data_IF_081308410188
#
_entry.id   IF_081308410188
#
_cell.length_a   1.000
_cell.length_b   1.000
_cell.length_c   1.000
_cell.angle_alpha   90.00
_cell.angle_beta   90.00
_cell.angle_gamma   90.00
#
_symmetry.space_group_name_H-M   'P 1'
#
loop_
_entity.id
_entity.type
_entity.pdbx_description
1 polymer ?
#
# COMPACT_ATOMS: atom_id res chain seq x y z
N UNK A 1 52.18 51.38 55.83
CA UNK A 1 52.47 51.91 54.90
C UNK A 1 50.40 52.07 54.38
N UNK A 2 49.71 53.07 54.46
CA UNK A 2 48.78 53.38 54.61
C UNK A 2 47.96 53.37 53.19
N UNK A 3 46.60 53.27 53.43
CA UNK A 3 45.77 52.97 52.36
C UNK A 3 45.38 54.89 51.57
N UNK A 4 44.31 54.71 50.90
CA UNK A 4 42.94 54.43 50.70
C UNK A 4 42.93 54.44 48.86
N UNK A 5 41.41 53.85 48.78
CA UNK A 5 40.41 53.94 48.23
C UNK A 5 40.40 55.04 47.38
N UNK A 6 39.36 55.47 46.03
CA UNK A 6 38.07 54.67 45.64
C UNK A 6 37.51 55.54 44.36
N UNK A 7 36.69 55.80 43.77
CA UNK A 7 35.44 54.73 43.05
C UNK A 7 35.67 55.32 41.44
N UNK A 8 34.50 53.89 40.92
CA UNK A 8 33.34 54.60 39.81
C UNK A 8 32.99 53.62 39.09
N UNK A 9 31.80 52.93 39.26
CA UNK A 9 30.20 53.06 38.61
C UNK A 9 29.96 51.76 37.05
N UNK A 10 29.22 51.04 37.70
CA UNK A 10 27.83 50.73 37.04
C UNK A 10 27.76 50.12 35.42
N UNK A 11 26.80 49.43 34.75
CA UNK A 11 26.44 48.25 34.82
C UNK A 11 26.04 46.81 33.96
N UNK A 12 25.67 45.85 34.27
CA UNK A 12 24.63 44.84 33.38
C UNK A 12 24.64 44.45 32.01
N UNK A 13 25.55 43.32 31.67
CA UNK A 13 24.78 42.75 30.38
C UNK A 13 24.58 40.95 31.04
N UNK A 14 23.29 40.27 30.27
CA UNK A 14 22.63 39.17 30.47
C UNK A 14 23.57 38.59 29.50
N UNK A 15 24.29 37.26 29.90
CA UNK A 15 24.68 36.30 28.63
C UNK A 15 23.40 35.34 28.49
N UNK A 16 23.18 35.93 27.36
CA UNK A 16 21.90 34.65 27.01
C UNK A 16 22.88 33.71 26.11
N UNK A 17 22.20 32.07 26.56
CA UNK A 17 23.11 30.80 25.79
C UNK A 17 22.03 30.82 24.53
N UNK A 18 23.10 30.56 23.08
CA UNK A 18 22.44 30.24 22.00
C UNK A 18 22.35 29.05 21.76
N UNK A 19 20.82 28.65 21.79
CA UNK A 19 20.57 27.06 21.69
C UNK A 19 20.65 27.07 19.52
N UNK A 20 20.94 25.50 19.48
CA UNK A 20 21.15 25.60 17.78
C UNK A 20 19.84 25.25 17.57
N UNK A 21 19.80 26.00 16.14
CA UNK A 21 18.93 26.79 15.15
C UNK A 21 18.68 25.32 14.93
N UNK A 22 17.16 25.24 14.80
CA UNK A 22 16.30 24.22 14.23
C UNK A 22 16.59 24.69 12.37
N UNK A 23 16.75 23.38 11.73
CA UNK A 23 16.63 23.38 9.93
C UNK A 23 15.03 23.96 9.46
N UNK A 24 15.89 24.95 8.95
CA UNK A 24 14.69 25.67 8.36
C UNK A 24 13.59 24.77 7.34
N UNK A 25 12.11 24.96 7.83
CA UNK A 25 11.17 24.28 7.65
C UNK A 25 10.72 24.46 5.76
N UNK A 26 11.08 24.45 5.15
CA UNK A 26 10.88 24.68 3.36
C UNK A 26 9.35 24.08 3.29
N UNK A 27 8.47 24.85 3.95
CA UNK A 27 6.86 24.18 3.63
C UNK A 27 6.56 23.30 2.09
N UNK A 28 7.29 22.28 1.49
CA UNK A 28 7.11 21.68 0.75
C UNK A 28 5.84 21.43 0.55
N UNK A 29 4.95 21.36 -0.63
CA UNK A 29 3.50 21.06 -1.10
C UNK A 29 3.10 19.71 -0.99
N UNK A 30 2.18 19.49 -0.64
CA UNK A 30 1.87 17.83 -0.70
C UNK A 30 0.51 17.82 -1.60
N UNK A 31 0.64 17.01 -2.46
CA UNK A 31 -1.05 16.20 -3.07
C UNK A 31 -1.74 15.70 -1.70
N UNK A 32 -2.99 15.51 -2.46
CA UNK A 32 -3.85 15.07 -1.85
C UNK A 32 -3.97 13.52 -0.71
N UNK A 33 -2.98 12.95 -1.51
CA UNK A 33 -2.72 11.35 -0.74
C UNK A 33 -1.26 11.73 0.03
N UNK A 34 -0.59 13.29 0.07
CA UNK A 34 0.39 12.71 0.79
C UNK A 34 1.59 12.85 0.42
N UNK A 35 2.08 12.80 -0.90
CA UNK A 35 3.06 12.93 -1.56
C UNK A 35 3.78 14.49 -2.17
N UNK A 36 4.98 14.63 -2.16
CA UNK A 36 5.46 15.65 -2.20
C UNK A 36 5.19 16.45 -4.05
N UNK A 37 4.77 17.46 -4.02
CA UNK A 37 4.43 17.87 -5.18
C UNK A 37 6.03 19.01 -5.94
N UNK A 38 5.86 18.90 -6.80
CA UNK A 38 7.17 19.89 -7.71
C UNK A 38 6.12 21.11 -7.98
N UNK A 39 5.89 22.24 -7.28
CA UNK A 39 5.82 23.66 -7.45
C UNK A 39 5.82 24.36 -8.64
N UNK A 40 7.94 23.96 -9.11
CA UNK A 40 7.87 24.75 -10.48
C UNK A 40 7.70 23.96 -11.94
N UNK A 41 6.80 22.80 -11.93
CA UNK A 41 6.32 22.13 -12.95
C UNK A 41 5.46 22.13 -13.36
N UNK A 42 5.45 22.97 -14.35
CA UNK A 42 4.47 23.52 -15.04
C UNK A 42 3.26 22.82 -15.98
N UNK A 43 2.06 23.13 -15.19
CA UNK A 43 0.87 21.94 -15.83
C UNK A 43 0.56 22.28 -17.30
N UNK A 44 0.31 21.30 -18.20
CA UNK A 44 0.03 22.01 -19.55
C UNK A 44 -1.66 22.59 -19.70
N UNK A 45 -2.69 23.33 -20.57
CA UNK A 45 -3.52 23.79 -20.33
C UNK A 45 -4.61 22.46 -20.62
N UNK A 46 -4.30 21.33 -21.41
CA UNK A 46 -4.54 19.76 -21.74
C UNK A 46 -4.54 19.60 -20.44
N UNK A 47 -3.69 19.32 -19.53
CA UNK A 47 -3.65 18.32 -17.96
C UNK A 47 -4.59 18.88 -16.95
N UNK A 48 -4.58 20.57 -17.16
CA UNK A 48 -5.48 21.06 -16.07
C UNK A 48 -6.90 20.52 -16.78
N UNK A 49 -7.44 21.15 -17.76
CA UNK A 49 -8.70 20.07 -17.75
C UNK A 49 -8.65 19.27 -17.64
N UNK A 50 -8.37 17.65 -17.91
CA UNK A 50 -8.26 16.62 -17.66
C UNK A 50 -8.11 16.54 -15.80
N UNK A 51 -7.45 16.99 -14.93
CA UNK A 51 -7.56 17.46 -13.99
C UNK A 51 -9.17 17.86 -13.04
N UNK A 52 -9.62 18.81 -13.73
CA UNK A 52 -11.25 19.61 -13.72
C UNK A 52 -12.13 18.26 -13.92
N UNK A 53 -11.88 17.58 -14.50
CA UNK A 53 -12.59 16.72 -14.89
C UNK A 53 -12.62 15.43 -14.09
N UNK A 54 -11.53 15.07 -13.69
CA UNK A 54 -11.10 14.37 -12.97
C UNK A 54 -11.62 14.40 -11.37
N UNK A 55 -11.58 15.71 -10.92
CA UNK A 55 -12.33 16.57 -9.96
C UNK A 55 -13.80 16.20 -10.08
N UNK A 56 -14.37 16.35 -11.02
CA UNK A 56 -15.76 16.39 -10.63
C UNK A 56 -15.89 15.01 -10.63
N UNK A 57 -15.45 13.75 -11.46
CA UNK A 57 -15.86 12.29 -11.41
C UNK A 57 -15.42 11.89 -10.21
N UNK A 58 -14.83 12.65 -9.63
CA UNK A 58 -14.30 12.12 -8.28
C UNK A 58 -15.68 12.43 -6.94
N UNK A 59 -15.90 14.01 -7.35
CA UNK A 59 -16.97 14.36 -6.23
C UNK A 59 -18.50 13.45 -6.61
N UNK A 60 -18.60 13.03 -8.05
CA UNK A 60 -19.62 12.06 -7.94
C UNK A 60 -19.88 10.54 -7.46
N UNK A 61 -18.09 10.66 -7.64
CA UNK A 61 -17.73 9.44 -6.75
C UNK A 61 -18.61 9.40 -5.60
N UNK A 62 -17.56 10.58 -4.28
CA UNK A 62 -17.45 10.50 -3.57
C UNK A 62 -19.36 10.38 -3.02
N UNK A 63 -20.06 11.45 -3.26
CA UNK A 63 -21.40 10.77 -3.10
C UNK A 63 -22.53 10.13 -3.36
N UNK A 64 -21.94 9.09 -4.55
CA UNK A 64 -22.35 7.97 -4.53
C UNK A 64 -21.57 6.74 -3.65
N UNK A 65 -20.80 6.81 -3.34
CA UNK A 65 -19.62 5.93 -2.49
C UNK A 65 -20.93 6.29 -0.60
N UNK A 66 -20.86 7.58 -0.23
CA UNK A 66 -21.42 7.83 0.95
C UNK A 66 -22.86 7.38 0.85
N UNK A 67 -23.52 7.36 -0.03
CA UNK A 67 -24.99 6.66 -0.25
C UNK A 67 -25.13 5.33 0.05
N UNK A 68 -23.93 4.32 -0.51
CA UNK A 68 -23.74 3.27 0.08
C UNK A 68 -23.53 2.76 0.80
N UNK A 69 -22.25 3.90 1.73
CA UNK A 69 -21.69 3.88 3.07
C UNK A 69 -22.69 3.64 4.05
N UNK A 70 -23.59 4.96 4.02
CA UNK A 70 -25.05 5.16 4.97
C UNK A 70 -25.82 4.05 4.64
N UNK A 71 -26.68 3.19 4.03
CA UNK A 71 -26.95 1.90 3.51
C UNK A 71 -26.26 0.63 3.34
N UNK A 72 -25.08 0.39 4.60
CA UNK A 72 -24.00 -0.22 4.26
C UNK A 72 -25.12 -1.84 4.11
N UNK A 73 -25.87 -2.20 5.26
CA UNK A 73 -26.17 -3.46 4.89
C UNK A 73 -26.95 -4.09 4.18
N UNK A 74 -27.72 -2.98 3.01
CA UNK A 74 -28.01 -3.27 1.80
C UNK A 74 -26.97 -3.68 1.02
N UNK A 75 -25.82 -2.90 1.15
CA UNK A 75 -24.85 -3.03 -0.25
C UNK A 75 -23.93 -3.55 0.07
N UNK A 76 -23.52 -4.65 1.75
CA UNK A 76 -22.76 -5.95 2.06
C UNK A 76 -23.62 -7.09 1.59
N UNK A 77 -25.05 -7.19 1.02
CA UNK A 77 -25.92 -7.95 1.34
C UNK A 77 -26.69 -7.95 -0.39
N UNK A 78 -27.51 -7.58 -0.55
CA UNK A 78 -28.27 -7.48 -1.76
C UNK A 78 -27.77 -6.44 -2.61
N UNK A 79 -27.15 -5.43 -2.24
CA UNK A 79 -26.43 -4.03 -3.42
C UNK A 79 -24.94 -4.64 -3.68
N UNK A 80 -24.48 -5.96 -3.30
CA UNK A 80 -23.15 -6.25 -3.44
C UNK A 80 -22.51 -6.48 -5.02
N UNK A 81 -23.15 -6.29 -5.69
CA UNK A 81 -22.81 -6.60 -7.29
C UNK A 81 -22.09 -4.98 -7.84
N UNK A 82 -22.89 -3.47 -7.22
CA UNK A 82 -22.66 -2.40 -7.26
C UNK A 82 -21.70 -2.21 -6.36
N UNK A 83 -21.50 -2.63 -5.19
CA UNK A 83 -20.57 -2.14 -4.29
C UNK A 83 -18.87 -2.85 -4.97
N UNK A 84 -19.13 -4.24 -5.15
CA UNK A 84 -17.89 -4.52 -5.74
C UNK A 84 -17.49 -3.50 -6.94
N UNK A 85 -18.24 -3.14 -8.19
CA UNK A 85 -18.19 -2.24 -9.16
C UNK A 85 -17.62 -1.33 -8.85
N UNK A 86 -17.60 -0.72 -7.71
CA UNK A 86 -17.78 0.75 -7.11
C UNK A 86 -16.44 0.70 -6.93
N UNK A 87 -15.65 -0.33 -5.75
CA UNK A 87 -14.32 -0.40 -5.15
C UNK A 87 -13.48 -1.31 -6.25
N UNK A 88 -14.02 -1.78 -7.92
CA UNK A 88 -13.20 -1.75 -8.69
C UNK A 88 -12.22 -0.68 -9.51
N UNK A 89 -13.17 0.41 -9.42
CA UNK A 89 -13.06 1.49 -9.87
C UNK A 89 -12.48 2.38 -8.94
N UNK A 90 -12.21 1.61 -7.55
CA UNK A 90 -11.50 2.90 -6.50
C UNK A 90 -11.98 3.41 -5.66
N UNK A 91 -11.85 3.80 -4.65
CA UNK A 91 -12.50 4.22 -3.02
C UNK A 91 -12.43 5.67 -3.42
N UNK A 92 -12.79 6.50 -3.57
CA UNK A 92 -12.87 8.11 -3.35
C UNK A 92 -11.91 8.47 -2.26
N UNK A 93 -10.83 9.26 -2.16
CA UNK A 93 -10.12 9.16 -1.19
C UNK A 93 -10.63 9.98 0.18
N UNK A 94 -11.61 10.57 0.06
CA UNK A 94 -11.88 11.29 1.39
C UNK A 94 -12.93 10.13 1.76
N UNK A 95 -13.61 8.98 1.19
CA UNK A 95 -13.73 7.81 1.55
C UNK A 95 -13.22 6.47 2.06
N UNK A 96 -12.09 6.31 1.68
CA UNK A 96 -11.24 5.34 2.48
C UNK A 96 -10.84 5.05 3.85
N UNK A 97 -10.98 6.22 4.52
CA UNK A 97 -11.02 5.62 6.27
C UNK A 97 -12.62 5.09 6.42
N UNK A 98 -13.31 5.64 5.82
CA UNK A 98 -14.81 5.22 6.08
C UNK A 98 -14.87 3.38 5.77
N UNK A 99 -14.53 3.70 4.45
CA UNK A 99 -14.55 2.53 3.60
C UNK A 99 -13.92 1.01 3.94
N UNK A 100 -12.45 1.50 4.25
CA UNK A 100 -11.76 0.27 4.64
C UNK A 100 -12.02 -0.24 5.96
N UNK A 101 -12.11 0.80 7.22
CA UNK A 101 -12.81 0.55 8.49
C UNK A 101 -13.99 -0.33 8.05
N UNK A 102 -15.04 0.39 7.64
CA UNK A 102 -16.15 -0.92 7.62
C UNK A 102 -16.16 -2.18 6.61
N UNK A 103 -15.32 -2.21 5.53
CA UNK A 103 -14.60 -3.35 4.82
C UNK A 103 -13.89 -4.68 5.64
N UNK A 104 -13.23 -4.06 6.02
CA UNK A 104 -12.28 -5.10 7.33
C UNK A 104 -12.73 -5.10 8.82
N UNK A 105 -13.52 -4.06 9.08
CA UNK A 105 -14.36 -4.49 10.48
C UNK A 105 -15.79 -4.41 10.45
N UNK A 106 -16.18 -5.24 10.04
CA UNK A 106 -17.72 -5.15 10.06
C UNK A 106 -18.82 -4.76 11.20
N UNK A 107 -17.99 -5.53 12.40
CA UNK A 107 -18.17 -5.09 14.08
C UNK A 107 -18.04 -4.02 14.69
N UNK A 108 -17.61 -3.15 13.38
CA UNK A 108 -17.89 -1.66 14.15
C UNK A 108 -19.02 -1.25 14.08
N UNK A 109 -19.69 -1.71 13.08
CA UNK A 109 -21.63 -1.34 12.95
C UNK A 109 -22.29 -1.84 14.52
N UNK A 110 -21.79 -2.92 14.59
CA UNK A 110 -22.65 -3.23 16.40
C UNK A 110 -21.65 -2.21 17.13
N UNK A 111 -22.64 -1.82 17.90
CA UNK A 111 -22.47 -0.95 18.80
C UNK A 111 -22.03 -1.38 20.28
N UNK A 112 -22.20 -2.59 20.42
CA UNK A 112 -21.94 -3.77 21.25
C UNK A 112 -20.50 -4.51 21.25
N UNK A 113 -19.68 -4.15 20.25
CA UNK A 113 -18.65 -4.28 19.73
C UNK A 113 -17.36 -4.16 20.44
N UNK A 114 -16.71 -4.75 21.31
CA UNK A 114 -15.52 -3.79 21.62
C UNK A 114 -14.64 -4.17 20.74
N UNK A 115 -14.09 -3.13 20.35
CA UNK A 115 -12.95 -3.17 18.96
C UNK A 115 -11.65 -2.12 20.07
N UNK A 116 -11.96 -2.24 21.09
CA UNK A 116 -10.79 -1.43 22.02
C UNK A 116 -9.43 -2.60 22.17
N UNK A 117 -8.03 -2.61 21.83
CA UNK A 117 -6.94 -2.93 21.61
C UNK A 117 -5.84 -2.53 22.36
N UNK A 118 -5.63 -3.01 23.50
CA UNK A 118 -4.26 -2.46 24.16
C UNK A 118 -3.10 -2.99 23.51
N UNK A 119 -2.60 -1.84 22.77
CA UNK A 119 -1.49 -2.34 21.92
C UNK A 119 0.13 -2.28 22.97
N UNK A 120 -0.13 -1.40 23.94
CA UNK A 120 1.11 -1.77 25.02
C UNK A 120 1.15 -3.15 25.83
N UNK A 121 -0.54 -3.92 26.01
CA UNK A 121 0.10 -5.24 26.26
C UNK A 121 0.51 -6.30 25.75
N UNK A 122 -0.26 -5.94 24.38
CA UNK A 122 0.38 -6.71 23.69
C UNK A 122 1.84 -6.52 23.07
N UNK A 123 2.39 -5.53 23.12
CA UNK A 123 4.30 -5.46 23.08
C UNK A 123 4.34 -6.24 24.01
N UNK A 124 4.44 -5.83 25.39
CA UNK A 124 4.59 -6.28 26.46
C UNK A 124 4.90 -7.45 26.68
N UNK A 125 4.07 -8.73 25.84
CA UNK A 125 4.34 -10.10 25.99
C UNK A 125 5.76 -10.51 26.02
N UNK A 126 6.56 -9.87 25.42
CA UNK A 126 8.27 -9.48 25.59
C UNK A 126 8.99 -10.51 24.37
N UNK A 127 8.41 -10.86 23.42
CA UNK A 127 9.17 -11.34 22.14
C UNK A 127 9.53 -10.38 21.22
N UNK A 128 11.06 -10.48 21.51
CA UNK A 128 11.68 -9.45 20.28
C UNK A 128 12.79 -10.08 19.25
N UNK A 129 12.54 -10.67 18.65
CA UNK A 129 13.55 -11.70 18.16
C UNK A 129 13.44 -10.84 16.56
N UNK A 130 12.28 -10.40 16.07
CA UNK A 130 11.89 -9.99 15.09
C UNK A 130 12.16 -8.36 15.05
N UNK A 131 12.66 -8.06 15.89
CA UNK A 131 12.20 -6.42 16.52
C UNK A 131 13.72 -5.67 16.01
N UNK A 132 14.51 -6.09 15.40
CA UNK A 132 15.65 -5.87 14.56
C UNK A 132 15.44 -4.99 13.02
N UNK A 133 14.63 -6.21 12.45
CA UNK A 133 14.13 -6.59 11.05
C UNK A 133 12.89 -6.02 10.74
N UNK A 134 11.81 -5.41 12.22
CA UNK A 134 11.03 -4.49 12.17
C UNK A 134 11.65 -3.24 12.09
N UNK A 135 12.69 -2.61 12.70
CA UNK A 135 13.21 -1.44 12.64
C UNK A 135 14.19 -1.03 11.38
N UNK A 136 14.35 -2.03 10.50
CA UNK A 136 15.39 -1.74 8.96
C UNK A 136 14.69 -2.13 8.32
N UNK A 137 13.05 -2.87 8.20
CA UNK A 137 11.88 -2.29 7.57
C UNK A 137 11.21 -1.07 7.35
N UNK A 138 11.25 -0.34 8.72
CA UNK A 138 11.02 0.87 8.70
C UNK A 138 11.44 2.22 7.86
N UNK A 139 12.56 2.12 8.47
CA UNK A 139 13.69 3.27 7.16
C UNK A 139 13.32 3.00 5.89
N UNK A 140 13.27 2.05 5.14
CA UNK A 140 12.51 1.98 3.62
C UNK A 140 11.16 1.49 3.46
N UNK A 141 9.99 2.07 4.44
CA UNK A 141 8.52 1.68 4.17
C UNK A 141 8.02 3.11 4.10
N UNK A 142 7.67 3.27 2.73
CA UNK A 142 6.97 4.39 2.36
C UNK A 142 7.86 5.71 2.65
N UNK A 143 9.39 5.61 1.81
CA UNK A 143 10.14 6.25 1.93
C UNK A 143 9.75 7.68 1.45
N UNK A 144 9.17 7.97 0.55
CA UNK A 144 8.62 9.08 -0.51
C UNK A 144 7.85 9.94 0.05
N UNK A 145 7.37 9.50 1.21
CA UNK A 145 6.18 9.82 1.99
C UNK A 145 6.28 10.80 3.18
N UNK A 146 5.69 12.06 3.04
CA UNK A 146 6.11 13.22 4.33
C UNK A 146 5.95 12.58 5.47
N UNK A 147 4.55 12.17 5.27
CA UNK A 147 3.82 11.44 6.62
C UNK A 147 4.46 10.74 7.50
N UNK A 148 5.77 9.76 6.88
CA UNK A 148 6.55 8.82 7.95
C UNK A 148 7.57 9.13 8.01
N UNK A 149 7.81 10.69 7.74
CA UNK A 149 9.27 11.33 8.07
C UNK A 149 8.69 11.90 9.69
N UNK A 150 7.37 11.93 9.99
CA UNK A 150 7.33 12.35 11.36
C UNK A 150 7.40 11.45 12.78
N UNK A 151 8.09 11.42 13.69
CA UNK A 151 8.27 9.97 14.46
C UNK A 151 7.41 9.69 15.46
N UNK A 152 6.42 10.53 14.78
CA UNK A 152 5.10 9.92 15.75
C UNK A 152 4.33 8.87 14.82
N UNK A 153 4.31 8.96 13.22
CA UNK A 153 3.71 8.51 13.00
C UNK A 153 4.63 6.85 12.77
N UNK A 154 6.13 6.90 12.42
CA UNK A 154 7.10 5.84 12.30
C UNK A 154 6.83 5.10 13.78
N UNK A 155 6.80 5.60 15.03
CA UNK A 155 6.39 5.13 16.38
C UNK A 155 4.99 4.21 16.22
N UNK A 156 3.86 4.77 15.88
CA UNK A 156 2.38 4.08 15.45
C UNK A 156 2.91 3.08 14.48
N UNK A 157 3.91 3.23 13.72
CA UNK A 157 3.82 1.92 12.60
C UNK A 157 4.59 0.92 13.74
N UNK A 158 5.72 1.24 14.45
CA UNK A 158 6.64 0.27 14.59
C UNK A 158 5.62 -0.38 15.99
N UNK A 159 4.84 -0.14 16.26
CA UNK A 159 4.10 -0.51 17.89
C UNK A 159 3.06 -1.50 17.13
N UNK A 160 2.23 -1.06 15.87
CA UNK A 160 1.56 -2.15 15.10
C UNK A 160 2.10 -3.43 15.02
N UNK A 161 3.09 -3.22 14.29
CA UNK A 161 3.94 -4.80 13.71
C UNK A 161 4.50 -5.21 15.01
N UNK A 162 5.28 -4.65 16.15
CA UNK A 162 5.21 -5.35 16.97
C UNK A 162 4.45 -6.00 17.90
N UNK A 163 3.03 -5.48 18.03
CA UNK A 163 1.88 -5.66 18.44
C UNK A 163 1.45 -6.85 17.79
N UNK A 164 1.42 -6.68 16.45
CA UNK A 164 0.89 -8.01 15.65
C UNK A 164 1.56 -8.94 15.88
N UNK A 165 3.47 -9.04 15.44
CA UNK A 165 4.22 -9.96 15.77
C UNK A 165 4.32 -11.09 17.34
N UNK A 166 3.69 -10.13 18.42
CA UNK A 166 3.66 -11.05 19.36
C UNK A 166 1.97 -11.81 19.52
N UNK A 167 1.07 -11.00 18.66
CA UNK A 167 -0.13 -11.55 18.45
C UNK A 167 -0.62 -12.68 17.65
N UNK A 168 0.87 -13.28 16.74
CA UNK A 168 0.88 -13.98 15.56
C UNK A 168 2.43 -14.34 15.65
N UNK A 169 3.11 -15.47 16.92
CA UNK A 169 4.10 -15.76 16.87
C UNK A 169 5.04 -16.56 16.18
N UNK A 170 3.58 -17.51 15.26
CA UNK A 170 4.04 -18.60 14.70
C UNK A 170 4.81 -17.75 12.87
N UNK A 171 4.22 -16.79 13.04
CA UNK A 171 4.48 -16.11 11.69
C UNK A 171 5.31 -14.92 12.02
N UNK A 172 5.33 -13.96 13.20
CA UNK A 172 5.99 -13.35 13.68
C UNK A 172 6.09 -12.26 13.07
N UNK A 173 7.34 -11.67 12.19
CA UNK A 173 7.40 -10.52 11.36
C UNK A 173 8.02 -10.84 10.37
N UNK A 174 7.56 -10.92 8.89
CA UNK A 174 8.34 -10.70 7.55
C UNK A 174 8.56 -9.99 6.94
N UNK A 175 9.82 -9.63 6.60
CA UNK A 175 10.00 -8.36 5.61
C UNK A 175 9.41 -7.67 4.91
N UNK A 176 8.94 -7.06 4.60
CA UNK A 176 7.76 -5.99 3.58
C UNK A 176 6.33 -6.02 4.47
N UNK A 177 5.81 -6.57 4.89
CA UNK A 177 4.46 -6.65 6.27
C UNK A 177 4.42 -5.11 6.11
N UNK A 178 5.82 -3.84 6.41
CA UNK A 178 5.69 -2.66 7.20
C UNK A 178 4.75 -1.97 5.88
N UNK A 179 4.83 -2.61 4.86
CA UNK A 179 4.17 -1.44 4.08
C UNK A 179 2.59 -1.54 3.89
N UNK A 180 1.95 -2.74 4.31
CA UNK A 180 0.57 -3.32 4.37
C UNK A 180 0.08 -2.13 5.58
N UNK A 181 0.76 -2.47 6.83
CA UNK A 181 0.70 -1.71 8.15
C UNK A 181 0.87 -0.41 7.56
N UNK A 182 1.87 0.11 6.81
CA UNK A 182 1.71 2.10 6.61
C UNK A 182 1.00 2.31 5.69
N UNK A 183 0.51 1.44 5.39
CA UNK A 183 -0.94 1.51 3.67
C UNK A 183 -2.10 2.29 4.80
N UNK A 184 -2.62 1.24 5.39
CA UNK A 184 -3.43 1.67 6.39
C UNK A 184 -3.57 2.52 7.81
N UNK A 185 -2.05 3.02 8.22
CA UNK A 185 -1.73 4.10 8.83
C UNK A 185 -2.07 5.51 7.64
N UNK A 186 -1.87 5.39 6.66
CA UNK A 186 -2.43 6.56 5.89
C UNK A 186 -4.10 7.45 5.93
N UNK A 187 -4.56 6.45 6.29
CA UNK A 187 -5.97 6.72 6.66
C UNK A 187 -6.17 6.86 8.07
N UNK A 188 -6.29 5.69 8.76
CA UNK A 188 -6.43 4.90 10.10
C UNK A 188 -5.70 5.54 11.31
N UNK A 189 -6.23 5.97 12.06
CA UNK A 189 -5.46 6.04 13.63
C UNK A 189 -4.96 4.69 13.64
N UNK A 190 -3.65 4.72 14.69
CA UNK A 190 -3.15 3.74 15.43
C UNK A 190 -3.90 1.99 16.13
N UNK A 191 -4.74 2.21 16.78
CA UNK A 191 -5.44 1.68 17.14
C UNK A 191 -6.25 0.36 15.78
N UNK A 192 -7.18 1.54 15.49
CA UNK A 192 -7.92 1.25 13.97
C UNK A 192 -6.92 0.71 12.93
N UNK A 193 -5.79 1.31 12.93
CA UNK A 193 -5.00 0.43 11.72
C UNK A 193 -4.86 -0.68 12.01
N UNK A 194 -4.28 -1.13 13.26
CA UNK A 194 -3.79 -2.18 13.89
C UNK A 194 -4.77 -3.41 13.81
N UNK A 195 -6.23 -2.88 14.03
CA UNK A 195 -7.48 -4.17 14.14
C UNK A 195 -7.66 -4.65 12.85
N UNK A 196 -7.30 -3.06 11.34
CA UNK A 196 -7.17 -3.58 10.13
C UNK A 196 -6.28 -4.40 9.86
N UNK A 197 -5.45 -4.43 10.23
CA UNK A 197 -4.02 -5.20 9.74
C UNK A 197 -4.14 -6.04 10.69
N UNK A 198 -4.36 -6.57 11.14
CA UNK A 198 -4.69 -8.26 11.93
C UNK A 198 -5.83 -8.83 11.07
N UNK A 199 -7.40 -8.15 10.87
CA UNK A 199 -8.23 -8.90 10.27
C UNK A 199 -7.48 -9.08 8.61
N UNK A 200 -7.11 -8.23 8.33
CA UNK A 200 -6.80 -8.78 6.99
C UNK A 200 -5.15 -10.10 7.13
N UNK A 201 -4.67 -10.13 8.20
CA UNK A 201 -3.75 -10.86 8.20
C UNK A 201 -3.93 -12.16 8.62
N UNK A 202 -5.33 -12.27 9.80
CA UNK A 202 -5.94 -13.58 10.42
C UNK A 202 -7.39 -13.43 9.90
N UNK A 203 -8.09 -12.67 9.31
CA UNK A 203 -9.24 -13.05 9.06
C UNK A 203 -9.55 -14.12 7.66
N UNK A 204 -10.64 -14.62 7.85
CA UNK A 204 -11.13 -15.35 6.61
C UNK A 204 -11.68 -15.19 5.38
N UNK A 205 -11.68 -13.81 5.26
CA UNK A 205 -11.92 -13.41 4.12
C UNK A 205 -10.54 -13.22 3.48
N UNK A 206 -9.09 -12.90 4.15
CA UNK A 206 -8.45 -12.82 3.53
C UNK A 206 -7.10 -13.59 3.62
N UNK A 207 -6.86 -14.16 5.01
CA UNK A 207 -5.63 -14.92 5.30
C UNK A 207 -4.38 -14.40 4.78
N UNK A 208 -4.11 -13.11 5.19
CA UNK A 208 -2.69 -12.54 4.66
C UNK A 208 -1.24 -12.99 5.28
N UNK A 209 -1.82 -13.02 5.99
CA UNK A 209 -0.22 -14.07 7.07
C UNK A 209 -0.08 -15.31 6.05
N UNK A 210 -0.71 -16.05 5.39
CA UNK A 210 -0.23 -17.11 4.24
C UNK A 210 0.62 -17.01 3.43
N UNK A 211 0.81 -15.30 3.13
CA UNK A 211 1.48 -15.18 1.81
C UNK A 211 3.22 -15.42 2.53
N UNK A 212 3.20 -14.81 3.82
CA UNK A 212 4.45 -14.38 4.92
C UNK A 212 4.78 -15.74 5.75
N UNK A 213 3.81 -17.02 5.94
CA UNK A 213 4.54 -17.59 6.12
C UNK A 213 5.91 -18.48 6.01
N UNK A 214 6.76 -19.05 6.76
CA UNK A 214 7.77 -19.45 6.39
C UNK A 214 7.27 -20.67 5.09
N UNK A 215 8.63 -20.34 4.20
CA UNK A 215 8.36 -21.00 2.60
C UNK A 215 7.41 -20.44 1.64
N UNK A 216 6.39 -19.23 2.09
CA UNK A 216 5.29 -18.39 1.00
C UNK A 216 4.52 -18.81 0.58
N UNK A 217 3.76 -19.68 1.53
CA UNK A 217 3.23 -21.18 1.04
C UNK A 217 1.76 -20.42 -0.40
N UNK A 218 1.10 -19.62 0.19
CA UNK A 218 0.49 -18.40 -0.24
C UNK A 218 0.91 -17.72 -2.37
N UNK A 219 2.17 -17.37 -1.92
CA UNK A 219 3.12 -16.74 -3.19
C UNK A 219 3.33 -18.01 -3.95
N UNK A 220 3.81 -19.19 -3.26
CA UNK A 220 3.45 -20.49 -4.63
C UNK A 220 2.36 -20.70 -4.92
N UNK A 221 1.46 -20.67 -4.54
CA UNK A 221 0.21 -20.92 -4.78
C UNK A 221 -0.21 -19.47 -6.21
N UNK A 222 -0.07 -18.69 -5.70
CA UNK A 222 -0.37 -17.51 -6.40
C UNK A 222 0.81 -17.58 -7.95
N UNK A 223 1.88 -17.62 -7.37
CA UNK A 223 3.13 -18.18 -9.08
C UNK A 223 2.30 -19.60 -9.84
N UNK A 224 1.52 -20.39 -9.14
CA UNK A 224 1.09 -21.35 -10.21
C UNK A 224 -0.28 -20.99 -11.18
N UNK A 225 -1.19 -20.21 -10.21
CA UNK A 225 -1.95 -19.86 -11.10
C UNK A 225 -1.64 -18.69 -12.00
N UNK A 226 -0.36 -17.68 -11.80
CA UNK A 226 -0.33 -16.82 -12.64
C UNK A 226 0.72 -17.25 -13.75
N UNK A 227 1.49 -18.34 -13.76
CA UNK A 227 1.67 -19.43 -14.69
C UNK A 227 0.91 -19.24 -15.83
N UNK A 228 -0.36 -19.77 -15.59
CA UNK A 228 -1.76 -20.16 -16.26
C UNK A 228 -1.98 -18.99 -17.16
N UNK A 229 -2.23 -18.16 -16.06
CA UNK A 229 -2.89 -16.89 -16.65
C UNK A 229 -2.00 -15.96 -17.84
N UNK A 230 -0.51 -16.09 -17.41
CA UNK A 230 0.32 -15.86 -18.13
C UNK A 230 0.00 -15.92 -19.96
N UNK A 231 0.11 -17.23 -19.45
CA UNK A 231 0.20 -18.29 -20.62
C UNK A 231 -0.70 -18.21 -21.33
N UNK A 232 -2.31 -18.29 -20.94
CA UNK A 232 -3.51 -17.72 -21.37
C UNK A 232 -3.56 -16.79 -21.94
N UNK A 233 -2.99 -15.83 -21.39
CA UNK A 233 -3.42 -14.14 -21.98
C UNK A 233 -2.56 -13.94 -23.12
N UNK A 234 -0.87 -14.10 -22.99
CA UNK A 234 -0.05 -13.35 -23.62
C UNK A 234 0.67 -14.65 -23.91
N UNK A 235 0.74 -15.71 -24.33
CA UNK A 235 1.37 -16.93 -25.03
C UNK A 235 3.01 -16.55 -25.53
N UNK A 236 3.05 -15.16 -26.42
CA UNK A 236 4.06 -15.70 -27.01
C UNK A 236 5.35 -14.82 -26.01
N UNK A 237 4.55 -13.89 -25.41
CA UNK A 237 5.70 -13.20 -24.22
C UNK A 237 6.13 -14.75 -22.64
N UNK A 238 4.92 -15.21 -22.76
CA UNK A 238 5.42 -15.86 -21.63
C UNK A 238 6.53 -17.80 -22.26
N UNK A 239 6.44 -18.00 -23.30
CA UNK A 239 6.98 -18.39 -23.72
C UNK A 239 8.72 -18.34 -24.40
N UNK A 240 8.79 -16.83 -24.65
CA UNK A 240 10.23 -16.02 -25.00
C UNK A 240 10.74 -15.80 -23.39
N UNK A 241 9.83 -15.66 -22.76
CA UNK A 241 10.82 -15.58 -21.08
C UNK A 241 11.08 -16.92 -20.45
N UNK A 242 10.58 -18.06 -21.10
CA UNK A 242 10.94 -19.73 -20.77
C UNK A 242 12.17 -19.64 -21.41
N UNK A 243 12.25 -19.57 -22.70
CA UNK A 243 13.40 -19.74 -23.48
C UNK A 243 14.93 -19.08 -23.03
N UNK A 244 14.75 -17.73 -22.35
CA UNK A 244 15.65 -17.18 -21.43
C UNK A 244 15.34 -17.34 -19.69
N UNK A 245 15.30 -18.42 -19.75
CA UNK A 245 15.12 -18.68 -18.72
C UNK A 245 14.66 -17.95 -16.93
N UNK A 246 13.73 -16.92 -17.79
CA UNK A 246 13.38 -15.81 -16.85
C UNK A 246 12.27 -16.83 -15.88
N UNK A 247 12.61 -17.02 -14.70
CA UNK A 247 11.61 -17.70 -13.70
C UNK A 247 10.85 -16.77 -13.46
N UNK A 248 9.81 -16.61 -12.79
CA UNK A 248 8.45 -15.63 -12.53
C UNK A 248 8.92 -15.52 -10.88
N UNK A 249 9.66 -16.32 -10.27
CA UNK A 249 10.00 -15.86 -9.10
C UNK A 249 11.23 -14.73 -8.84
N UNK A 250 11.65 -14.58 -10.01
CA UNK A 250 12.61 -12.91 -10.44
C UNK A 250 12.29 -11.84 -10.24
N UNK A 251 10.70 -11.86 -10.48
CA UNK A 251 10.13 -10.31 -10.59
C UNK A 251 9.00 -10.13 -9.71
N UNK A 252 8.42 -11.09 -9.62
CA UNK A 252 7.15 -11.37 -8.97
C UNK A 252 6.83 -10.81 -6.96
N UNK A 253 7.98 -11.35 -6.41
CA UNK A 253 8.12 -11.27 -4.87
C UNK A 253 7.42 -9.76 -4.58
N UNK A 254 7.70 -8.45 -5.58
CA UNK A 254 7.44 -7.57 -4.72
C UNK A 254 5.85 -7.26 -5.33
N UNK A 255 5.51 -8.02 -6.66
CA UNK A 255 4.05 -7.78 -7.16
C UNK A 255 2.94 -7.92 -5.89
N UNK A 256 3.85 -9.62 -5.35
CA UNK A 256 2.91 -10.39 -5.24
C UNK A 256 2.64 -10.71 -3.32
N UNK A 257 3.92 -10.61 -2.71
CA UNK A 257 3.83 -10.71 -1.24
C UNK A 257 3.60 -9.43 -0.14
N UNK A 258 3.36 -8.42 -1.30
CA UNK A 258 3.36 -6.90 -0.50
C UNK A 258 2.22 -6.50 -1.22
N UNK A 259 1.42 -6.91 -2.69
CA UNK A 259 0.39 -6.20 -3.31
C UNK A 259 1.15 -4.96 -3.89
N UNK A 260 2.17 -5.11 -4.47
CA UNK A 260 2.76 -3.59 -5.08
C UNK A 260 2.85 -2.62 -4.12
N UNK A 261 2.90 -2.82 -2.86
CA UNK A 261 2.60 -1.96 -2.30
C UNK A 261 4.28 -0.87 -2.39
N UNK A 262 4.91 -1.79 -2.00
CA UNK A 262 6.88 -1.44 -1.99
C UNK A 262 7.24 -0.76 -3.34
N UNK A 263 6.12 -1.45 -4.40
CA UNK A 263 6.81 -0.93 -5.90
C UNK A 263 6.17 0.68 -5.46
N UNK A 264 6.94 1.36 -6.34
CA UNK A 264 6.97 3.06 -6.04
C UNK A 264 6.36 3.59 -7.47
N UNK A 265 4.86 2.99 -7.69
CA UNK A 265 3.60 3.24 -8.81
C UNK A 265 3.57 5.03 -7.61
N UNK A 266 3.14 5.72 -8.85
CA UNK A 266 1.99 6.64 -8.28
C UNK A 266 0.77 6.34 -6.83
N UNK A 267 0.71 7.38 -5.83
CA UNK A 267 0.11 6.94 -4.37
C UNK A 267 -1.12 6.50 -5.13
N UNK A 268 -1.66 7.06 -5.94
CA UNK A 268 -3.25 6.43 -6.50
C UNK A 268 -3.01 5.68 -7.22
N UNK A 269 -2.28 4.68 -7.89
CA UNK A 269 -2.44 3.38 -8.69
C UNK A 269 -1.92 2.50 -6.97
N UNK A 270 -1.37 2.87 -6.35
CA UNK A 270 -1.40 2.12 -5.24
C UNK A 270 -2.44 1.67 -4.04
N UNK A 271 -2.74 2.78 -4.33
CA UNK A 271 -4.14 2.82 -3.78
C UNK A 271 -5.25 2.14 -4.31
N UNK A 272 -5.84 2.39 -5.55
CA UNK A 272 -6.42 1.54 -6.36
C UNK A 272 -6.25 0.18 -5.81
N UNK A 273 -5.10 -0.26 -6.32
CA UNK A 273 -4.47 -1.78 -6.15
C UNK A 273 -4.71 -2.39 -4.59
N UNK A 274 -5.03 -1.39 -3.93
CA UNK A 274 -5.35 -1.93 -2.53
C UNK A 274 -6.63 -2.19 -2.17
N UNK A 275 -6.80 -0.65 -2.59
CA UNK A 275 -8.78 -0.90 -2.38
C UNK A 275 -9.26 -2.22 -3.01
N UNK A 276 -8.59 -2.31 -4.16
CA UNK A 276 -9.33 -3.83 -5.11
C UNK A 276 -8.64 -5.34 -4.05
N UNK A 277 -7.36 -5.04 -3.64
CA UNK A 277 -6.85 -6.38 -3.01
C UNK A 277 -7.54 -6.84 -1.76
N UNK A 278 -8.02 -5.41 -0.95
CA UNK A 278 -8.73 -5.61 0.11
C UNK A 278 -10.31 -6.63 -0.40
N UNK A 279 -10.81 -6.03 -1.62
CA UNK A 279 -12.25 -6.58 -1.77
C UNK A 279 -11.50 -7.67 -2.60
N UNK A 280 -10.96 -7.66 -3.71
CA UNK A 280 -10.74 -9.16 -4.56
C UNK A 280 -9.66 -9.68 -4.31
N UNK A 281 -8.58 -9.68 -3.03
CA UNK A 281 -7.29 -10.80 -2.89
C UNK A 281 -6.67 -11.09 -4.47
N UNK A 282 -6.31 -11.91 -4.49
CA UNK A 282 -5.34 -12.41 -5.80
C UNK A 282 -5.71 -11.98 -6.66
N UNK A 283 -7.32 -11.65 -7.11
CA UNK A 283 -7.77 -11.43 -8.70
C UNK A 283 -6.94 -10.15 -8.65
N UNK A 284 -7.15 -9.30 -7.80
CA UNK A 284 -6.84 -7.83 -7.91
C UNK A 284 -5.16 -7.67 -8.81
N UNK A 285 -4.57 -8.50 -7.73
CA UNK A 285 -2.76 -8.60 -8.17
C UNK A 285 -2.93 -9.12 -9.39
N UNK A 286 -3.09 -10.16 -10.07
CA UNK A 286 -3.32 -10.85 -11.21
C UNK A 286 -3.77 -10.22 -12.17
N UNK A 287 -4.34 -9.22 -12.29
CA UNK A 287 -5.37 -8.48 -12.65
C UNK A 287 -4.30 -7.10 -13.11
N UNK A 288 -3.69 -6.58 -12.13
CA UNK A 288 -2.66 -5.82 -11.97
C UNK A 288 -1.34 -6.46 -12.66
N UNK A 289 -0.92 -7.47 -12.80
CA UNK A 289 0.02 -8.06 -13.05
C UNK A 289 0.07 -8.00 -14.79
N UNK A 290 -1.11 -8.35 -15.39
CA UNK A 290 -1.75 -8.32 -16.26
C UNK A 290 -1.34 -6.58 -16.95
N UNK A 291 -1.57 -6.19 -16.36
CA UNK A 291 -1.25 -4.65 -16.96
C UNK A 291 0.27 -4.20 -17.44
N UNK A 292 1.44 -4.81 -16.68
CA UNK A 292 2.93 -4.96 -16.55
C UNK A 292 2.66 -5.28 -18.13
N UNK A 293 2.23 -7.11 -18.00
CA UNK A 293 2.94 -7.19 -19.31
C UNK A 293 2.49 -6.78 -19.96
N UNK A 294 1.10 -6.32 -20.37
CA UNK A 294 0.57 -5.44 -21.31
C UNK A 294 1.03 -4.24 -22.37
N UNK A 295 1.43 -3.81 -21.15
CA UNK A 295 2.48 -2.48 -21.28
C UNK A 295 3.55 -2.56 -22.62
N UNK A 296 4.41 -3.98 -21.87
CA UNK A 296 5.82 -3.70 -22.24
C UNK A 296 5.83 -5.03 -23.21
N UNK A 297 4.91 -5.87 -23.26
CA UNK A 297 4.97 -7.21 -24.50
C UNK A 297 5.90 -6.85 -25.39
N UNK A 298 6.16 -5.63 -25.90
CA UNK A 298 7.12 -5.91 -27.25
C UNK A 298 8.63 -5.67 -26.86
N UNK A 299 8.66 -4.95 -26.09
CA UNK A 299 10.00 -4.87 -25.19
C UNK A 299 10.40 -6.16 -24.70
N UNK A 300 9.56 -7.21 -24.15
CA UNK A 300 9.54 -8.51 -23.31
C UNK A 300 10.02 -9.57 -24.51
N UNK A 301 9.79 -8.84 -25.68
CA UNK A 301 9.86 -10.37 -26.71
C UNK A 301 11.13 -9.98 -27.74
N UNK A 302 11.61 -8.69 -27.39
CA UNK A 302 12.49 -8.22 -28.37
C UNK A 302 13.86 -7.74 -27.67
N UNK A 303 13.76 -7.28 -26.50
CA UNK A 303 14.57 -6.92 -25.64
C UNK A 303 15.69 -7.93 -24.64
N UNK A 304 16.67 -7.92 -24.96
CA UNK A 304 18.13 -8.64 -24.25
C UNK A 304 17.24 -9.34 -23.03
N UNK A 305 17.76 -10.59 -22.14
CA UNK A 305 17.37 -10.33 -20.82
C UNK A 305 18.02 -9.74 -20.17
N UNK A 306 19.18 -9.17 -19.98
CA UNK A 306 19.31 -7.75 -19.19
C UNK A 306 19.14 -6.64 -18.93
N UNK A 307 18.10 -6.43 -19.91
CA UNK A 307 17.03 -5.72 -19.53
C UNK A 307 15.61 -5.64 -19.58
N UNK A 308 15.39 -7.00 -19.73
CA UNK A 308 14.16 -7.51 -19.59
C UNK A 308 13.77 -7.53 -17.73
N UNK A 309 14.70 -8.44 -17.15
CA UNK A 309 14.33 -8.42 -15.98
C UNK A 309 14.44 -7.52 -15.00
N UNK A 310 15.41 -6.48 -14.66
CA UNK A 310 14.97 -5.33 -14.66
C UNK A 310 13.70 -4.33 -14.67
N UNK A 311 13.11 -4.34 -15.76
CA UNK A 311 12.22 -3.62 -16.26
C UNK A 311 11.01 -4.61 -15.50
N UNK A 312 11.21 -5.30 -15.23
CA UNK A 312 9.55 -6.48 -14.85
C UNK A 312 9.83 -6.49 -13.41
N UNK A 313 11.15 -6.18 -12.69
CA UNK A 313 10.94 -5.81 -11.02
C UNK A 313 11.02 -4.51 -10.54
N UNK A 314 11.44 -3.44 -11.54
CA UNK A 314 10.97 -2.16 -11.25
C UNK A 314 10.42 -1.38 -12.64
N UNK A 315 8.89 -1.86 -12.57
CA UNK A 315 7.98 -1.53 -13.82
C UNK A 315 7.66 -0.17 -13.63
N UNK A 316 7.62 0.39 -12.31
CA UNK A 316 7.75 1.90 -12.47
C UNK A 316 8.34 2.73 -12.94
N UNK A 317 9.39 2.21 -13.18
CA UNK A 317 10.83 3.29 -13.80
C UNK A 317 10.71 3.18 -15.60
N UNK A 318 9.33 2.59 -15.97
CA UNK A 318 9.21 2.41 -17.25
C UNK A 318 8.26 3.43 -17.93
N UNK A 319 8.45 4.12 -19.07
CA UNK A 319 7.92 5.60 -20.16
C UNK A 319 6.58 5.04 -19.82
N UNK A 320 6.44 3.51 -20.19
CA UNK A 320 4.94 3.17 -20.35
C UNK A 320 3.94 2.99 -19.26
N UNK A 321 4.68 3.07 -17.79
CA UNK A 321 4.14 3.27 -16.76
C UNK A 321 3.73 4.59 -15.91
N UNK A 322 3.90 5.59 -16.55
CA UNK A 322 3.94 7.36 -15.85
C UNK A 322 2.35 7.63 -15.98
N UNK A 323 1.79 6.94 -17.28
CA UNK A 323 0.47 7.63 -17.07
C UNK A 323 -0.77 6.39 -16.27
N UNK A 324 -0.86 7.20 -15.23
CA UNK A 324 -1.55 6.56 -14.50
C UNK A 324 -3.16 6.13 -14.34
N UNK A 325 -3.90 7.49 -15.50
CA UNK A 325 -5.31 7.43 -15.91
C UNK A 325 -5.47 5.97 -16.84
N UNK A 326 -4.24 5.90 -17.83
CA UNK A 326 -4.28 4.80 -19.38
C UNK A 326 -4.02 3.73 -18.17
N UNK A 327 -3.33 3.55 -17.25
CA UNK A 327 -2.68 2.15 -16.18
C UNK A 327 -4.40 1.44 -15.51
N UNK A 328 -5.42 2.37 -15.66
CA UNK A 328 -6.27 2.08 -14.34
C UNK A 328 -7.21 1.97 -15.49
N UNK A 329 -7.75 2.36 -16.34
CA UNK A 329 -8.36 2.12 -17.65
C UNK A 329 -8.11 0.52 -17.92
N UNK A 330 -6.38 0.53 -18.34
CA UNK A 330 -6.16 -1.20 -18.43
C UNK A 330 -6.60 -1.80 -17.33
N UNK A 331 -6.00 -1.42 -15.98
CA UNK A 331 -6.35 -2.65 -15.15
C UNK A 331 -8.01 -3.03 -14.96
N UNK A 332 -8.99 -2.06 -15.32
CA UNK A 332 -10.23 -2.29 -15.29
C UNK A 332 -10.61 -3.45 -16.76
N UNK A 333 -10.23 -2.75 -18.07
CA UNK A 333 -10.36 -3.45 -18.76
C UNK A 333 -9.42 -5.31 -19.07
N UNK A 334 -8.40 -5.60 -18.33
CA UNK A 334 -7.81 -6.70 -18.10
C UNK A 334 -8.50 -7.48 -16.42
N UNK A 335 -9.19 -7.03 -15.60
CA UNK A 335 -9.43 -7.48 -14.94
C UNK A 335 -10.13 -9.19 -15.00
N UNK A 336 -9.67 -10.10 -14.24
CA UNK A 336 -10.35 -11.29 -14.26
C UNK A 336 -11.12 -11.58 -13.29
N UNK A 337 -12.57 -12.05 -14.25
CA UNK A 337 -13.48 -12.46 -13.41
C UNK A 337 -13.56 -13.50 -12.36
N UNK A 338 -14.46 -13.69 -11.75
CA UNK A 338 -14.49 -14.56 -10.88
C UNK A 338 -14.37 -16.06 -11.55
N UNK A 339 -15.25 -15.77 -12.35
CA UNK A 339 -15.47 -17.38 -13.24
C UNK A 339 -14.06 -17.93 -14.14
N UNK A 340 -13.50 -16.67 -14.65
CA UNK A 340 -12.14 -16.70 -14.77
C UNK A 340 -11.23 -17.14 -13.90
N UNK A 341 -11.28 -16.50 -13.12
CA UNK A 341 -9.85 -16.82 -11.60
C UNK A 341 -10.36 -18.39 -11.49
N UNK A 342 -11.53 -18.99 -11.05
CA UNK A 342 -11.58 -19.91 -10.40
C UNK A 342 -11.03 -20.94 -11.73
N UNK A 343 -11.85 -21.06 -13.05
CA UNK A 343 -11.36 -21.64 -14.10
C UNK A 343 -9.93 -21.67 -14.02
N UNK A 344 -8.94 -20.50 -13.66
CA UNK A 344 -7.18 -20.89 -13.75
C UNK A 344 -6.78 -21.43 -12.50
N UNK A 345 -7.12 -21.16 -11.65
CA UNK A 345 -7.15 -21.81 -9.80
C UNK A 345 -6.92 -23.32 -10.40
N UNK A 346 -8.87 -24.17 -11.13
CA UNK A 346 -8.61 -25.15 -11.53
C UNK A 346 -7.39 -25.73 -12.10
N UNK A 347 -7.26 -24.93 -13.47
CA UNK A 347 -6.35 -25.33 -14.33
C UNK A 347 -4.61 -25.50 -13.77
N UNK A 348 -4.54 -24.47 -12.58
CA UNK A 348 -2.93 -24.77 -11.88
C UNK A 348 -2.92 -26.12 -10.73
N UNK A 349 -4.57 -26.55 -10.21
CA UNK A 349 -4.36 -27.54 -9.53
C UNK A 349 -4.07 -26.67 -7.82
N UNK A 350 -4.75 -25.40 -8.02
CA UNK A 350 -4.39 -25.28 -6.79
C UNK A 350 -6.24 -24.26 -6.30
N UNK A 351 -6.60 -24.76 -4.91
CA UNK A 351 -7.62 -24.20 -4.30
C UNK A 351 -8.46 -22.71 -4.60
N UNK A 352 -9.36 -22.15 -5.37
CA UNK A 352 -9.73 -20.94 -5.09
C UNK A 352 -9.78 -20.41 -3.56
N UNK A 353 -8.43 -19.23 -3.68
CA UNK A 353 -8.55 -18.47 -2.22
C UNK A 353 -8.73 -16.85 -2.73
N UNK A 354 -9.51 -16.14 -1.32
CA UNK A 354 -9.38 -14.94 -1.97
C UNK A 354 -8.29 -13.91 -2.53
#
# INVERSE_FOLDING_TARGET
MSAPSTPSRNPEDKSGTQSPTSPSQTHHKVDRYGWYVDENKEVSPQEKKLREKDSKIEQQRVDEWMKMYNNWIYYSGKGREKLCEFIRHGIPDSCRERAWKIILQPDFLNPLADTSVDLDSLINKGATSVWRTIEADLDRTMPNCPMFYNDKCLNSLRRILKAYSNQDPELGYTQGMSFIAAMLLLYLDENTAYNCFAKLMSGEKHLLRNHFLPGFPRYKEILKIWDVVFRAKYPKVHEHLLRLNCDSNFYTPSWFLTGFLNVEFPPIIRLHIFDCWIEFGSRALLSFALVIISRNKKALVSDPFELILPNLQNPQNLPTMQDWRYLLKKYDKLWISEKDYIKYCNMAKVPAFP
#
